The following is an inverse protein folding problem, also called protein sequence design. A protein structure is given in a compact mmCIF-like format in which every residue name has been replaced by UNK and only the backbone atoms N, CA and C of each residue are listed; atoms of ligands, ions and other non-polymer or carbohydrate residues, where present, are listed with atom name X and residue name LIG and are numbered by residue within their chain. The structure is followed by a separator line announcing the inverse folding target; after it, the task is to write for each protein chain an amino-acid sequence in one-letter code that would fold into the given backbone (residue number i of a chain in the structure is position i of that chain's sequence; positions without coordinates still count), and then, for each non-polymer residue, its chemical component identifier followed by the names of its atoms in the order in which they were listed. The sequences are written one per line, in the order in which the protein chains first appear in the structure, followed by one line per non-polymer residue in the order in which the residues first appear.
data_IF_140241958964
#
_entry.id   IF_140241958964
#
_cell.length_a   1.000
_cell.length_b   1.000
_cell.length_c   1.000
_cell.angle_alpha   90.00
_cell.angle_beta   90.00
_cell.angle_gamma   90.00
#
_symmetry.space_group_name_H-M   'P 1'
#
loop_
_entity.id
_entity.type
_entity.pdbx_description
1 polymer ?
#
# COMPACT_ATOMS: atom_id res chain seq x y z
N UNK A 1 13.10 17.83 -27.56
CA UNK A 1 13.50 19.67 -27.69
C UNK A 1 14.63 19.53 -26.90
N UNK A 2 15.41 19.88 -27.50
CA UNK A 2 17.09 20.27 -26.62
C UNK A 2 16.93 21.79 -26.02
N UNK A 3 17.31 21.75 -25.11
CA UNK A 3 17.45 22.65 -24.11
C UNK A 3 19.08 23.57 -24.25
N UNK A 4 17.91 24.90 -25.58
CA UNK A 4 19.10 25.80 -25.70
C UNK A 4 19.60 26.17 -24.97
N UNK A 5 20.47 26.19 -24.09
CA UNK A 5 21.55 26.40 -23.11
C UNK A 5 22.75 26.14 -23.23
N UNK A 6 23.80 27.69 -22.93
CA UNK A 6 25.30 27.40 -22.56
C UNK A 6 25.65 26.24 -21.56
N UNK A 7 26.71 25.93 -21.98
CA UNK A 7 27.54 24.53 -21.29
C UNK A 7 27.73 25.84 -19.52
N UNK A 8 28.44 26.69 -19.61
CA UNK A 8 28.59 27.79 -18.80
C UNK A 8 27.24 28.77 -18.21
N UNK A 9 25.86 28.34 -18.81
CA UNK A 9 24.66 28.69 -17.76
C UNK A 9 24.18 27.36 -17.30
N UNK A 10 24.60 25.88 -18.04
CA UNK A 10 24.46 24.93 -17.18
C UNK A 10 25.08 24.89 -15.97
N UNK A 11 26.55 25.14 -15.87
CA UNK A 11 27.42 25.06 -14.98
C UNK A 11 26.94 26.05 -13.44
N UNK A 12 26.31 27.12 -14.17
CA UNK A 12 25.79 27.99 -13.33
C UNK A 12 24.63 27.53 -12.81
N UNK A 13 23.86 27.06 -13.18
CA UNK A 13 22.77 26.61 -12.66
C UNK A 13 23.00 25.27 -11.57
N UNK A 14 23.64 24.59 -12.21
CA UNK A 14 24.50 23.82 -11.29
C UNK A 14 25.10 24.12 -9.78
N UNK A 15 25.93 24.99 -10.00
CA UNK A 15 26.36 25.42 -8.77
C UNK A 15 24.83 26.66 -8.06
N UNK A 16 24.10 26.89 -8.35
CA UNK A 16 23.17 27.27 -7.28
C UNK A 16 22.20 26.26 -6.90
N UNK A 17 21.92 25.05 -7.88
CA UNK A 17 21.21 23.98 -7.16
C UNK A 17 21.99 22.99 -6.09
N UNK A 18 23.76 23.42 -6.18
CA UNK A 18 24.55 22.82 -5.26
C UNK A 18 23.90 23.89 -3.76
N UNK A 19 24.18 24.69 -4.10
CA UNK A 19 24.11 26.06 -3.05
C UNK A 19 22.58 25.86 -2.28
N UNK A 20 21.63 25.58 -2.87
CA UNK A 20 20.31 25.36 -2.15
C UNK A 20 20.05 24.14 -2.14
N UNK A 21 21.19 22.92 -1.54
CA UNK A 21 20.67 21.58 -1.52
C UNK A 21 20.14 20.48 -1.93
N UNK A 22 20.11 21.66 -3.89
CA UNK A 22 18.92 20.07 -4.74
C UNK A 22 19.81 19.19 -4.81
N UNK A 23 20.97 19.47 -5.34
CA UNK A 23 22.04 18.37 -5.81
C UNK A 23 22.98 18.40 -4.43
N UNK A 24 24.25 17.51 -4.70
CA UNK A 24 25.18 16.65 -3.97
C UNK A 24 26.16 16.37 -4.79
N UNK A 25 27.67 16.87 -4.32
CA UNK A 25 28.75 16.43 -4.84
C UNK A 25 29.00 14.91 -3.85
N UNK A 26 29.42 13.98 -4.43
CA UNK A 26 29.58 12.71 -3.08
C UNK A 26 31.04 12.29 -3.60
N UNK A 27 32.14 13.02 -4.29
CA UNK A 27 33.43 12.63 -4.25
C UNK A 27 34.32 13.48 -5.21
N UNK A 28 35.58 13.29 -5.57
CA UNK A 28 36.40 14.85 -6.18
C UNK A 28 35.77 14.83 -7.45
N UNK A 29 35.57 13.89 -7.97
CA UNK A 29 34.57 14.21 -9.36
C UNK A 29 33.72 14.99 -9.76
N UNK A 30 33.62 16.32 -10.81
CA UNK A 30 32.74 17.28 -11.01
C UNK A 30 31.17 16.66 -11.28
N UNK A 31 31.09 15.61 -11.05
CA UNK A 31 29.25 15.33 -11.12
C UNK A 31 28.87 15.35 -10.09
N UNK A 32 27.21 16.00 -10.02
CA UNK A 32 26.73 15.71 -9.05
C UNK A 32 25.57 14.67 -9.12
N UNK A 33 24.50 14.50 -7.75
CA UNK A 33 23.73 14.17 -8.27
C UNK A 33 22.23 14.95 -6.81
N UNK A 34 20.64 14.51 -7.41
CA UNK A 34 20.14 14.73 -6.99
C UNK A 34 20.19 13.97 -5.04
N UNK A 35 19.77 15.35 -4.23
CA UNK A 35 19.29 14.99 -3.20
C UNK A 35 17.90 13.62 -2.91
N UNK A 36 18.31 13.16 -1.74
CA UNK A 36 16.99 12.11 -1.53
C UNK A 36 16.02 14.02 -1.06
N UNK A 37 16.28 14.93 -0.92
CA UNK A 37 15.26 15.42 -1.04
C UNK A 37 14.63 16.26 -2.14
N UNK A 38 15.71 16.49 -2.84
CA UNK A 38 15.21 16.29 -4.28
C UNK A 38 14.54 15.29 -5.48
N UNK A 39 14.73 13.78 -5.04
CA UNK A 39 14.04 12.98 -5.42
C UNK A 39 12.78 12.68 -5.04
N UNK A 40 12.25 12.86 -3.87
CA UNK A 40 10.89 13.04 -2.97
C UNK A 40 10.54 13.92 -3.63
N UNK A 41 10.70 15.10 -4.08
CA UNK A 41 9.82 16.53 -4.61
C UNK A 41 9.60 15.67 -5.91
N UNK A 42 10.74 15.55 -6.49
CA UNK A 42 10.36 15.48 -8.41
C UNK A 42 9.32 14.25 -8.08
N UNK A 43 9.17 13.02 -7.53
CA UNK A 43 8.50 12.41 -7.95
C UNK A 43 6.90 12.45 -6.94
N UNK A 44 6.61 13.41 -6.33
CA UNK A 44 5.51 14.01 -5.76
C UNK A 44 5.19 15.79 -6.79
N UNK A 45 5.66 15.50 -7.88
CA UNK A 45 5.27 16.70 -8.69
C UNK A 45 5.33 15.73 -9.79
N UNK A 46 5.50 14.53 -10.41
CA UNK A 46 5.72 13.78 -11.30
C UNK A 46 4.59 12.74 -11.30
N UNK A 47 3.94 11.80 -10.42
CA UNK A 47 3.42 11.11 -9.94
C UNK A 47 1.90 11.62 -8.92
N UNK A 48 1.28 11.35 -9.64
CA UNK A 48 -0.54 11.48 -9.24
C UNK A 48 -1.03 9.88 -8.71
N UNK A 49 -0.88 9.90 -7.73
CA UNK A 49 -1.45 8.20 -7.01
C UNK A 49 -3.06 8.43 -7.50
N UNK A 50 -3.64 9.00 -7.40
CA UNK A 50 -5.20 9.15 -7.53
C UNK A 50 -5.56 8.79 -8.97
N UNK A 51 -4.91 9.04 -9.78
CA UNK A 51 -4.65 8.91 -11.14
C UNK A 51 -3.81 7.27 -11.72
N UNK A 52 -3.21 6.78 -10.96
CA UNK A 52 -2.44 5.85 -11.18
C UNK A 52 -3.58 4.54 -10.65
N UNK A 53 -3.90 3.90 -12.09
CA UNK A 53 -4.78 2.62 -11.65
C UNK A 53 -4.48 1.61 -12.92
N UNK A 54 -3.43 0.75 -12.80
CA UNK A 54 -3.26 -0.16 -13.67
C UNK A 54 -4.20 -1.16 -13.68
N UNK A 55 -4.01 -1.90 -15.01
CA UNK A 55 -4.56 -3.28 -14.89
C UNK A 55 -3.69 -4.10 -15.01
N UNK A 56 -4.16 -4.98 -14.13
CA UNK A 56 -2.89 -5.82 -14.01
C UNK A 56 -3.19 -7.74 -14.10
N UNK A 57 -3.22 -8.04 -15.19
CA UNK A 57 -4.11 -9.24 -15.69
C UNK A 57 -2.80 -10.24 -15.37
N UNK A 58 -1.70 -10.22 -15.85
CA UNK A 58 -0.59 -10.83 -15.74
C UNK A 58 0.55 -10.84 -14.85
N UNK A 59 0.29 -11.81 -13.99
CA UNK A 59 1.29 -12.35 -12.77
C UNK A 59 3.10 -12.06 -12.95
N UNK A 60 2.99 -12.61 -14.19
CA UNK A 60 4.42 -13.60 -14.67
C UNK A 60 5.10 -12.09 -15.15
N UNK A 61 4.35 -11.07 -16.51
CA UNK A 61 4.86 -9.60 -16.55
C UNK A 61 4.93 -8.91 -15.11
N UNK A 62 3.92 -8.75 -14.13
CA UNK A 62 4.32 -7.83 -12.92
C UNK A 62 5.39 -8.12 -12.49
N UNK A 63 5.27 -9.57 -12.22
CA UNK A 63 6.91 -10.02 -11.34
C UNK A 63 8.13 -9.66 -12.26
N UNK A 64 8.07 -9.97 -13.40
CA UNK A 64 9.44 -9.87 -14.00
C UNK A 64 9.60 -8.39 -14.43
N UNK A 65 8.70 -7.29 -14.23
CA UNK A 65 9.02 -6.02 -14.43
C UNK A 65 9.22 -5.05 -12.91
N UNK A 66 8.83 -5.98 -11.65
CA UNK A 66 9.15 -5.44 -10.46
C UNK A 66 10.77 -6.08 -10.30
N UNK A 67 11.03 -7.13 -10.77
CA UNK A 67 12.68 -7.33 -10.71
C UNK A 67 13.40 -6.57 -12.10
N UNK A 68 12.72 -6.50 -12.55
CA UNK A 68 13.35 -5.45 -14.18
C UNK A 68 14.33 -4.29 -13.02
N UNK A 69 13.07 -3.64 -12.53
CA UNK A 69 12.81 -1.82 -12.21
C UNK A 69 13.32 -2.17 -10.62
N UNK A 70 13.36 -2.95 -9.92
CA UNK A 70 13.54 -3.18 -8.46
C UNK A 70 12.89 -3.10 -7.73
N UNK A 71 11.45 -3.21 -7.52
CA UNK A 71 10.50 -2.04 -7.20
C UNK A 71 9.72 -3.00 -6.62
N UNK A 72 9.39 -3.18 -5.02
CA UNK A 72 8.45 -4.32 -5.03
C UNK A 72 6.85 -3.99 -5.10
N UNK A 73 6.33 -5.12 -5.29
CA UNK A 73 4.89 -4.51 -5.46
C UNK A 73 3.96 -5.58 -4.43
N UNK A 74 2.88 -4.76 -3.66
CA UNK A 74 2.02 -5.61 -2.97
C UNK A 74 0.89 -4.99 -3.34
N UNK A 75 -0.24 -6.43 -3.54
CA UNK A 75 -1.16 -6.21 -3.92
C UNK A 75 -2.45 -6.66 -3.40
N UNK A 76 -3.25 -6.10 -2.57
CA UNK A 76 -4.45 -6.33 -1.64
C UNK A 76 -5.85 -6.28 -2.47
N UNK A 77 -6.48 -7.73 -3.31
CA UNK A 77 -7.62 -7.67 -3.71
C UNK A 77 -8.90 -7.04 -2.48
N UNK A 78 -9.56 -6.22 -3.40
CA UNK A 78 -11.03 -5.21 -2.62
C UNK A 78 -11.91 -6.46 -2.05
N UNK A 79 -11.66 -7.36 -1.60
CA UNK A 79 -12.83 -8.87 -1.22
C UNK A 79 -13.88 -7.86 -0.05
N UNK A 80 -15.34 -7.30 0.01
CA UNK A 80 -15.87 -7.14 0.56
C UNK A 80 -17.38 -7.67 0.52
N UNK A 81 -17.79 -8.50 1.89
CA UNK A 81 -19.20 -8.74 1.98
C UNK A 81 -19.81 -8.21 3.10
N UNK A 82 -21.07 -8.37 3.01
CA UNK A 82 -22.20 -8.07 3.80
C UNK A 82 -22.67 -9.13 4.99
N UNK A 83 -23.03 -8.42 6.14
CA UNK A 83 -23.34 -9.18 6.76
C UNK A 83 -25.17 -9.54 6.55
N UNK A 84 -25.30 -10.94 6.40
CA UNK A 84 -26.83 -11.21 5.64
C UNK A 84 -27.89 -11.56 7.24
N UNK A 85 -27.06 -12.61 8.36
CA UNK A 85 -28.00 -12.95 9.35
C UNK A 85 -27.27 -13.59 10.54
N UNK A 86 -27.62 -12.56 11.58
CA UNK A 86 -26.82 -13.25 13.12
C UNK A 86 -27.99 -14.40 13.43
N UNK A 87 -27.42 -15.61 13.81
CA UNK A 87 -27.97 -16.76 14.45
C UNK A 87 -27.56 -17.08 15.73
N UNK A 88 -28.44 -17.41 16.85
CA UNK A 88 -28.03 -17.37 18.23
C UNK A 88 -28.47 -18.86 18.46
N UNK A 89 -27.34 -19.50 18.95
CA UNK A 89 -26.97 -21.07 18.96
C UNK A 89 -27.11 -21.22 20.45
N UNK A 90 -28.26 -21.69 21.06
CA UNK A 90 -29.01 -22.31 22.58
C UNK A 90 -27.93 -21.47 23.18
N UNK A 91 -28.08 -20.44 23.53
CA UNK A 91 -26.89 -19.37 24.16
C UNK A 91 -25.55 -19.92 24.31
N UNK A 92 -24.95 -20.22 23.68
CA UNK A 92 -23.85 -20.39 23.67
C UNK A 92 -23.14 -20.28 22.92
N UNK A 93 -23.21 -20.06 21.52
CA UNK A 93 -22.70 -18.71 20.59
C UNK A 93 -23.50 -18.40 19.72
N UNK A 94 -22.67 -16.96 19.22
CA UNK A 94 -23.74 -15.90 18.04
C UNK A 94 -22.87 -16.58 16.53
N UNK A 95 -23.22 -16.59 16.03
CA UNK A 95 -23.04 -17.15 14.51
C UNK A 95 -23.43 -16.26 13.41
N UNK A 96 -22.52 -14.97 13.01
CA UNK A 96 -22.72 -14.29 12.17
C UNK A 96 -22.17 -14.55 10.42
N UNK A 97 -23.30 -14.80 9.60
CA UNK A 97 -23.71 -15.27 8.61
C UNK A 97 -23.50 -14.09 7.39
N UNK A 98 -22.15 -13.88 7.14
CA UNK A 98 -22.05 -12.93 5.53
C UNK A 98 -22.44 -13.97 4.60
N UNK A 99 -22.14 -13.12 3.19
CA UNK A 99 -22.14 -13.51 1.93
C UNK A 99 -21.56 -14.81 1.55
N UNK A 100 -20.50 -14.76 1.93
CA UNK A 100 -19.38 -16.06 2.25
C UNK A 100 -18.59 -16.69 2.74
N UNK A 101 -18.58 -15.66 4.14
CA UNK A 101 -18.25 -16.51 5.22
C UNK A 101 -19.13 -16.58 6.34
N UNK A 102 -18.71 -17.42 7.76
CA UNK A 102 -19.47 -17.53 8.38
C UNK A 102 -18.64 -17.15 9.95
N UNK A 103 -18.60 -16.84 11.01
CA UNK A 103 -17.83 -16.85 12.31
C UNK A 103 -18.94 -17.34 13.39
N UNK A 104 -18.22 -17.83 14.14
CA UNK A 104 -18.71 -17.44 15.62
C UNK A 104 -18.20 -16.78 16.30
N UNK A 105 -18.75 -16.28 17.52
CA UNK A 105 -18.34 -15.66 19.16
C UNK A 105 -18.88 -16.15 20.19
N UNK A 106 -18.35 -16.22 21.03
CA UNK A 106 -19.04 -16.24 22.49
C UNK A 106 -20.32 -15.47 22.46
N UNK A 107 -21.29 -16.26 23.26
CA UNK A 107 -23.05 -15.23 22.98
C UNK A 107 -22.95 -14.63 24.29
N UNK A 108 -23.37 -13.63 24.39
CA UNK A 108 -23.30 -12.61 25.41
C UNK A 108 -24.50 -11.86 24.38
N UNK A 109 -25.88 -11.86 25.50
CA UNK A 109 -26.85 -11.24 25.55
C UNK A 109 -27.03 -9.83 24.33
N UNK A 110 -26.12 -8.81 25.06
CA UNK A 110 -26.11 -7.23 24.51
C UNK A 110 -25.63 -7.30 23.03
N UNK A 111 -24.31 -8.55 23.09
CA UNK A 111 -23.80 -8.48 22.29
C UNK A 111 -24.39 -8.60 20.55
N UNK A 112 -25.01 -10.02 20.99
CA UNK A 112 -26.84 -11.00 20.19
C UNK A 112 -27.57 -9.49 19.72
N UNK A 113 -28.22 -8.78 20.15
CA UNK A 113 -28.63 -7.95 20.00
C UNK A 113 -27.83 -6.54 18.98
N UNK A 114 -26.59 -6.42 19.58
CA UNK A 114 -25.69 -5.45 19.05
C UNK A 114 -25.35 -5.83 17.45
N UNK A 115 -25.30 -7.03 17.46
CA UNK A 115 -24.60 -7.67 16.07
C UNK A 115 -26.26 -7.79 14.95
N UNK A 116 -27.53 -8.15 15.59
CA UNK A 116 -28.84 -7.86 14.74
C UNK A 116 -28.48 -6.56 13.88
N UNK A 117 -27.89 -5.19 15.02
CA UNK A 117 -28.07 -4.08 13.93
C UNK A 117 -27.23 -3.87 13.21
N UNK A 118 -25.78 -4.55 12.57
CA UNK A 118 -25.19 -4.57 11.82
C UNK A 118 -25.75 -5.40 10.89
N UNK A 119 -26.80 -5.99 10.43
CA UNK A 119 -27.30 -6.53 9.55
C UNK A 119 -27.82 -6.20 8.62
N UNK A 120 -26.88 -5.89 7.75
CA UNK A 120 -26.74 -5.45 5.81
C UNK A 120 -25.48 -4.50 6.14
N UNK A 121 -24.63 -4.34 6.81
CA UNK A 121 -23.21 -3.38 6.60
C UNK A 121 -22.24 -4.34 5.85
N UNK A 122 -21.57 -3.99 5.72
CA UNK A 122 -20.37 -4.62 5.02
C UNK A 122 -18.68 -4.55 6.18
N UNK A 123 -18.87 -5.55 6.06
CA UNK A 123 -17.67 -6.41 7.09
C UNK A 123 -16.11 -5.30 7.69
N UNK A 124 -15.85 -4.36 6.69
CA UNK A 124 -14.99 -3.39 7.15
C UNK A 124 -16.00 -2.31 7.98
N UNK A 125 -17.08 -1.89 7.55
CA UNK A 125 -18.05 -0.86 8.66
C UNK A 125 -18.19 -1.74 10.08
N UNK A 126 -18.21 -2.98 9.78
CA UNK A 126 -19.30 -3.83 10.87
C UNK A 126 -17.15 -3.65 12.02
N UNK A 127 -16.13 -3.95 11.28
CA UNK A 127 -14.40 -4.10 12.19
C UNK A 127 -14.61 -3.03 12.63
N UNK A 128 -14.55 -1.71 12.31
CA UNK A 128 -14.58 -0.59 12.90
C UNK A 128 -15.57 0.21 13.72
N UNK A 129 -16.43 -0.13 13.30
CA UNK A 129 -17.37 -0.39 14.73
C UNK A 129 -17.74 -0.93 15.65
N UNK A 130 -17.05 -2.32 15.52
CA UNK A 130 -16.67 -3.04 16.71
C UNK A 130 -15.10 -2.23 17.20
N UNK A 131 -14.27 -1.85 16.42
CA UNK A 131 -12.91 -1.13 17.58
C UNK A 131 -13.66 -0.19 18.00
N UNK A 132 -14.58 1.05 17.55
CA UNK A 132 -14.76 2.12 18.20
C UNK A 132 -15.56 1.50 19.27
N UNK A 133 -16.70 0.89 19.79
CA UNK A 133 -17.05 0.56 20.71
C UNK A 133 -16.21 -0.58 21.46
N UNK A 134 -15.18 -0.95 21.19
CA UNK A 134 -14.18 -1.81 21.88
C UNK A 134 -14.24 -3.15 21.97
N UNK A 135 -15.61 -3.66 21.47
CA UNK A 135 -15.87 -5.39 20.61
C UNK A 135 -14.74 -6.10 20.68
N UNK A 136 -13.96 -6.18 21.31
CA UNK A 136 -12.33 -7.01 20.89
C UNK A 136 -12.85 -8.26 20.48
N UNK A 137 -13.68 -9.62 21.09
CA UNK A 137 -13.73 -10.59 20.50
C UNK A 137 -14.72 -10.60 18.77
N UNK A 138 -15.27 -9.27 18.79
CA UNK A 138 -16.11 -9.43 17.31
C UNK A 138 -15.21 -8.85 16.34
N UNK A 139 -14.06 -7.66 17.13
CA UNK A 139 -13.06 -7.36 16.16
C UNK A 139 -11.83 -8.76 15.86
N UNK A 140 -11.53 -9.20 16.71
CA UNK A 140 -10.85 -10.63 17.01
C UNK A 140 -11.21 -11.53 16.11
N UNK A 141 -12.95 -11.82 15.77
CA UNK A 141 -13.53 -13.26 14.92
C UNK A 141 -13.63 -12.49 13.73
N UNK A 142 -13.95 -11.12 13.12
CA UNK A 142 -13.73 -10.36 11.85
C UNK A 142 -12.38 -10.77 10.97
N UNK A 143 -11.30 -10.30 12.09
CA UNK A 143 -9.48 -10.88 11.66
C UNK A 143 -10.17 -12.40 10.93
N UNK A 144 -10.44 -12.91 11.03
CA UNK A 144 -10.51 -14.70 10.70
C UNK A 144 -11.32 -15.18 9.82
N UNK A 145 -11.34 -13.99 8.97
CA UNK A 145 -12.98 -14.43 7.70
C UNK A 145 -11.30 -15.37 6.71
N UNK A 146 -12.08 -16.44 6.13
CA UNK A 146 -11.80 -16.92 5.28
C UNK A 146 -11.62 -16.83 3.92
N UNK A 147 -12.74 -15.46 3.48
CA UNK A 147 -12.71 -14.73 2.63
C UNK A 147 -11.67 -13.81 3.00
N UNK A 148 -11.08 -13.42 3.61
CA UNK A 148 -9.81 -12.38 3.99
C UNK A 148 -9.09 -12.25 2.23
N UNK A 149 -9.07 -11.27 1.76
CA UNK A 149 -8.05 -10.86 0.28
C UNK A 149 -6.49 -11.64 0.87
N UNK A 150 -6.11 -12.76 -0.17
CA UNK A 150 -4.87 -13.25 0.01
C UNK A 150 -3.94 -11.88 -0.81
N UNK A 151 -2.81 -11.45 -0.17
CA UNK A 151 -2.04 -10.53 -0.11
C UNK A 151 -1.15 -11.02 -1.56
N UNK A 152 -0.91 -10.45 -2.61
CA UNK A 152 0.14 -10.83 -3.29
C UNK A 152 1.23 -10.12 -3.20
N UNK A 153 2.34 -10.63 -2.98
CA UNK A 153 3.86 -10.14 -3.43
C UNK A 153 4.53 -10.30 -4.55
N UNK A 154 5.41 -9.11 -5.31
CA UNK A 154 6.16 -9.08 -6.54
C UNK A 154 7.25 -8.50 -5.84
N UNK A 155 8.30 -8.83 -6.54
CA UNK A 155 9.75 -8.40 -6.09
C UNK A 155 10.04 -8.14 -4.73
N UNK A 156 10.75 -8.88 -3.98
CA UNK A 156 10.80 -8.83 -2.53
C UNK A 156 11.87 -8.44 -2.22
N UNK A 157 13.30 -8.03 -3.38
CA UNK A 157 14.50 -7.90 -2.77
C UNK A 157 14.68 -6.35 -1.63
N UNK A 158 13.77 -5.31 -2.46
CA UNK A 158 13.75 -4.43 -1.92
C UNK A 158 13.22 -4.98 -0.07
N UNK A 159 11.76 -5.74 0.44
CA UNK A 159 11.64 -6.06 1.66
C UNK A 159 12.91 -6.84 2.40
N UNK A 160 13.48 -7.62 1.60
CA UNK A 160 14.92 -8.03 2.16
C UNK A 160 15.74 -6.60 3.43
N UNK A 161 16.09 -5.72 1.87
CA UNK A 161 16.79 -4.56 2.48
C UNK A 161 16.26 -3.88 3.58
N UNK A 162 15.09 -3.60 3.50
CA UNK A 162 14.11 -3.05 4.42
C UNK A 162 14.13 -3.67 5.84
N UNK A 163 13.89 -4.87 6.32
CA UNK A 163 13.82 -5.89 7.01
C UNK A 163 14.62 -5.27 8.13
N UNK A 164 16.09 -5.30 7.30
CA UNK A 164 17.65 -5.23 8.10
C UNK A 164 17.67 -4.18 9.20
N UNK A 165 16.66 -3.14 8.41
CA UNK A 165 17.02 -1.70 9.17
C UNK A 165 15.44 -0.76 9.45
N UNK A 166 14.55 -1.52 9.23
CA UNK A 166 12.63 -1.16 9.60
C UNK A 166 11.92 -2.61 9.51
N UNK A 167 12.47 -3.64 10.44
CA UNK A 167 11.46 -4.92 10.66
C UNK A 167 9.98 -4.67 10.97
N UNK A 168 9.45 -3.85 11.72
CA UNK A 168 8.34 -3.11 11.97
C UNK A 168 7.23 -2.64 10.93
N UNK A 169 7.79 -1.93 9.78
CA UNK A 169 7.40 -1.83 8.77
C UNK A 169 7.33 -3.02 7.32
N UNK A 170 8.20 -3.48 7.50
CA UNK A 170 7.91 -5.06 6.71
C UNK A 170 7.17 -5.49 7.10
N UNK A 171 6.59 -6.04 8.24
CA UNK A 171 5.57 -6.76 8.72
C UNK A 171 4.42 -6.09 8.81
N UNK A 172 4.13 -4.49 8.83
CA UNK A 172 3.19 -3.96 8.84
C UNK A 172 2.39 -4.22 6.91
N UNK A 173 3.62 -4.13 6.49
CA UNK A 173 3.36 -4.80 4.71
C UNK A 173 3.27 -6.30 4.62
N UNK A 174 3.52 -6.82 4.83
CA UNK A 174 3.19 -8.55 5.02
C UNK A 174 1.61 -8.66 5.47
N UNK A 175 1.43 -8.03 6.83
CA UNK A 175 -0.18 -7.65 7.30
C UNK A 175 -0.88 -6.69 6.21
N UNK A 176 -1.02 -6.55 5.03
CA UNK A 176 -1.54 -5.65 5.27
C UNK A 176 -2.31 -4.22 5.69
N UNK A 177 -1.79 -4.14 7.00
CA UNK A 177 -2.03 -2.94 7.49
C UNK A 177 -1.86 -1.74 7.20
N UNK A 178 -0.60 -1.55 6.61
CA UNK A 178 -0.63 -0.16 5.67
C UNK A 178 -1.45 0.49 4.41
N UNK A 179 -2.36 -0.45 4.75
CA UNK A 179 -3.06 0.12 3.06
C UNK A 179 -4.12 1.07 3.90
N UNK A 180 -4.51 0.40 5.22
CA UNK A 180 -5.60 1.02 5.73
C UNK A 180 -5.14 2.68 6.00
N UNK A 181 -3.78 3.14 6.01
CA UNK A 181 -3.28 4.16 6.46
C UNK A 181 -2.85 5.45 5.01
N UNK A 182 -2.97 4.44 3.86
CA UNK A 182 -2.09 5.41 3.14
C UNK A 182 -3.15 5.09 1.65
N UNK A 183 -3.98 5.88 1.78
CA UNK A 183 -5.40 5.68 0.52
C UNK A 183 -4.59 7.02 -0.55
N UNK A 184 -4.35 6.44 -1.68
CA UNK A 184 -3.96 6.77 -3.06
C UNK A 184 -3.37 8.71 -2.75
N UNK A 185 -1.74 7.83 -2.19
CA UNK A 185 -0.81 8.73 -2.17
C UNK A 185 0.89 8.27 -2.09
N UNK A 186 1.33 9.43 -2.15
CA UNK A 186 3.01 9.00 -1.76
C UNK A 186 3.32 9.21 -0.49
N UNK A 187 4.15 8.54 0.15
CA UNK A 187 5.05 8.66 1.51
C UNK A 187 6.66 8.18 1.27
N UNK A 188 7.14 8.82 2.18
CA UNK A 188 8.59 8.96 2.49
C UNK A 188 8.97 8.61 4.03
N UNK A 189 8.44 6.88 4.28
CA UNK A 189 8.52 6.95 5.81
C UNK A 189 10.04 7.04 6.42
N UNK A 190 10.03 8.05 7.45
CA UNK A 190 11.69 8.20 8.38
C UNK A 190 12.17 9.17 7.61
N UNK A 191 11.94 10.20 6.60
CA UNK A 191 13.06 10.30 6.16
C UNK A 191 14.13 9.39 5.07
N UNK A 192 13.23 8.71 5.27
CA UNK A 192 14.18 7.22 4.55
C UNK A 192 14.48 7.60 2.90
N UNK A 193 15.34 6.93 2.56
CA UNK A 193 15.86 6.74 0.96
C UNK A 193 15.26 5.96 0.16
N UNK A 194 13.61 5.95 0.68
CA UNK A 194 12.73 4.98 -0.36
C UNK A 194 11.32 5.59 -0.05
N UNK A 195 10.77 5.23 -1.37
CA UNK A 195 9.33 5.89 -1.43
C UNK A 195 8.03 4.45 -1.21
N UNK A 196 7.19 4.63 -0.71
CA UNK A 196 5.78 3.98 -0.82
C UNK A 196 4.71 4.89 -1.47
N UNK A 197 4.03 3.94 -2.50
CA UNK A 197 3.21 5.23 -3.79
C UNK A 197 2.00 3.79 -3.62
N UNK A 198 0.67 4.40 -2.91
CA UNK A 198 -0.22 3.45 -2.53
C UNK A 198 -1.16 4.28 -3.19
N UNK A 199 -1.45 3.46 -4.32
CA UNK A 199 -3.13 4.10 -5.11
C UNK A 199 -3.95 2.41 -5.19
N UNK A 200 -4.87 2.69 -6.34
CA UNK A 200 -5.86 1.92 -6.49
C UNK A 200 -5.24 1.16 -7.92
N UNK A 201 -5.59 -0.38 -8.18
CA UNK A 201 -5.44 -1.11 -9.12
C UNK A 201 -6.51 -2.06 -9.62
N UNK A 202 -6.81 -2.72 -11.03
CA UNK A 202 -7.21 -3.79 -10.93
C UNK A 202 -6.18 -5.11 -11.16
N UNK A 203 -6.41 -6.07 -10.17
CA UNK A 203 -5.52 -7.45 -10.61
C UNK A 203 -6.73 -8.43 -10.46
N UNK A 204 -6.27 -9.11 -11.93
CA UNK A 204 -7.32 -10.32 -12.31
C UNK A 204 -9.05 -10.10 -12.20
N UNK A 205 -9.35 -8.84 -12.69
CA UNK A 205 -10.46 -8.61 -12.53
C UNK A 205 -11.05 -8.07 -11.32
N UNK A 206 -10.05 -8.29 -10.60
CA UNK A 206 -10.83 -7.58 -9.20
C UNK A 206 -10.12 -6.31 -8.78
N UNK A 207 -11.34 -5.13 -8.72
CA UNK A 207 -10.74 -3.93 -7.37
C UNK A 207 -9.79 -4.54 -6.62
N UNK A 208 -8.37 -3.83 -6.54
CA UNK A 208 -7.59 -3.84 -5.58
C UNK A 208 -6.82 -2.37 -5.11
N UNK A 209 -5.80 -2.95 -3.77
CA UNK A 209 -5.05 -1.38 -3.16
C UNK A 209 -3.38 -2.02 -3.86
N UNK A 210 -2.82 -1.19 -4.17
CA UNK A 210 -2.02 -1.74 -4.83
C UNK A 210 -0.77 -0.71 -4.19
N UNK A 211 0.47 -1.29 -3.55
CA UNK A 211 1.51 -0.55 -3.25
C UNK A 211 2.35 -0.50 -3.86
N UNK A 212 3.46 0.41 -4.16
CA UNK A 212 4.43 -0.10 -5.19
C UNK A 212 5.80 0.64 -3.83
N UNK A 213 7.25 -0.10 -3.42
CA UNK A 213 7.54 -0.05 -2.41
C UNK A 213 9.29 0.13 -3.33
N UNK A 214 10.53 1.08 -3.29
CA UNK A 214 11.32 1.08 -3.48
C UNK A 214 12.23 2.41 -3.31
N UNK A 215 13.63 2.29 -3.57
CA UNK A 215 14.31 3.65 -3.28
C UNK A 215 14.07 4.70 -4.49
N UNK A 216 14.58 5.93 -4.05
CA UNK A 216 14.05 7.18 -4.71
C UNK A 216 14.66 7.13 -5.66
N UNK A 217 15.74 6.54 -6.45
CA UNK A 217 16.31 6.20 -7.46
C UNK A 217 15.81 5.60 -8.59
N UNK A 218 14.59 4.75 -8.07
CA UNK A 218 14.42 4.10 -9.36
C UNK A 218 13.30 4.33 -10.08
N UNK A 219 13.21 4.14 -11.10
CA UNK A 219 12.62 4.69 -12.55
C UNK A 219 10.70 4.21 -12.58
N UNK A 220 10.18 4.97 -11.12
CA UNK A 220 8.41 4.39 -11.43
C UNK A 220 7.95 4.65 -12.80
N UNK A 221 8.13 5.88 -13.59
CA UNK A 221 7.58 6.09 -14.66
C UNK A 221 7.20 4.90 -15.51
N UNK A 222 8.44 4.51 -15.81
CA UNK A 222 8.81 3.58 -16.80
C UNK A 222 8.09 2.15 -16.46
N UNK A 223 8.39 2.22 -14.97
CA UNK A 223 7.44 1.27 -14.01
C UNK A 223 6.07 0.38 -14.63
N UNK A 224 5.34 1.97 -14.17
CA UNK A 224 3.55 1.86 -14.75
C UNK A 224 3.62 1.91 -16.02
N UNK A 225 4.16 2.72 -16.85
CA UNK A 225 3.83 2.19 -18.30
C UNK A 225 4.37 0.99 -18.61
N UNK A 226 4.98 -0.16 -18.04
CA UNK A 226 5.30 -1.58 -18.32
C UNK A 226 4.03 -2.44 -17.75
N UNK A 227 3.80 -2.17 -16.65
CA UNK A 227 3.08 -2.88 -15.88
C UNK A 227 1.42 -2.82 -16.41
N UNK A 228 0.93 -1.61 -16.65
CA UNK A 228 -0.20 -1.31 -17.11
C UNK A 228 -0.47 -2.44 -18.40
#
# INVERSE_FOLDING_TARGET
MGVKISSATIRNYFKILGEEGVIMQTHISSGRIPTPMALRNFWRSTLNPAQLCPVIIDSDKIAKNCEKFEVTCVIKPIITQKLIEVIEVEQKAIVLVFEHDRIAIPFIPNMAHFCQELVGLHVDDIRKIAKDVCAKHLAEALCSLKSAPKIHFFGLQFLDELLAHQPEVVLAILQGDIFSQTKNNIFFPNNGNYIVIAHNAIFKDNESEMLCIGKLQKDYEMFYQHIA
#
